data_IF_495171820189
#
_entry.id   IF_495171820189
#
_cell.length_a   1.000
_cell.length_b   1.000
_cell.length_c   1.000
_cell.angle_alpha   90.00
_cell.angle_beta   90.00
_cell.angle_gamma   90.00
#
_symmetry.space_group_name_H-M   'P 1'
#
loop_
_entity.id
_entity.type
_entity.pdbx_description
1 polymer ?
#
# COMPACT_ATOMS: atom_id res chain seq x y z
N UNK A 1 0.51 -2.91 -3.69
CA UNK A 1 0.56 -2.42 -5.08
C UNK A 1 -0.44 -1.88 -5.57
N UNK A 2 -0.59 -0.61 -5.94
CA UNK A 2 -2.30 -0.15 -7.17
C UNK A 2 -1.82 -0.59 -8.50
N UNK A 3 -3.03 -1.63 -8.85
CA UNK A 3 -3.08 -2.51 -10.28
C UNK A 3 -4.10 -2.05 -10.84
N UNK A 4 -3.84 -0.69 -11.80
CA UNK A 4 -4.84 0.00 -12.40
C UNK A 4 -5.82 -0.69 -13.08
N UNK A 5 -4.95 -1.77 -14.03
CA UNK A 5 -5.91 -2.46 -15.04
C UNK A 5 -6.52 -3.47 -14.52
N UNK A 6 -5.88 -3.98 -13.27
CA UNK A 6 -7.11 -5.10 -12.01
C UNK A 6 -8.08 -4.45 -11.67
N UNK A 7 -7.61 -2.59 -11.24
CA UNK A 7 -8.36 -1.94 -10.46
C UNK A 7 -8.20 -2.55 -8.71
N UNK A 8 -7.37 -2.66 -8.40
CA UNK A 8 -7.30 -3.41 -7.10
C UNK A 8 -6.07 -2.49 -6.49
N UNK A 9 -6.28 -2.74 -5.03
CA UNK A 9 -4.81 -2.20 -4.40
C UNK A 9 -4.53 -4.00 -3.78
N UNK A 10 -3.20 -4.32 -3.63
CA UNK A 10 -3.12 -5.36 -3.14
C UNK A 10 -1.93 -5.46 -2.71
N UNK A 11 -1.70 -6.27 -1.70
CA UNK A 11 -0.45 -6.61 -0.60
C UNK A 11 0.04 -8.04 -0.88
N UNK A 12 1.50 -7.73 -1.18
CA UNK A 12 2.27 -8.85 -1.34
C UNK A 12 2.98 -9.63 -0.34
N UNK A 13 3.52 -10.42 -0.24
CA UNK A 13 4.46 -11.19 0.85
C UNK A 13 4.90 -12.24 -0.19
N UNK A 14 6.58 -12.08 -0.11
CA UNK A 14 7.60 -12.02 -0.91
C UNK A 14 6.89 -13.06 -2.27
N UNK A 15 5.71 -11.57 -3.17
CA UNK A 15 6.05 -11.77 -4.26
C UNK A 15 4.54 -12.51 -4.77
N UNK A 16 4.32 -13.11 -3.58
CA UNK A 16 2.36 -13.37 -3.24
C UNK A 16 1.68 -12.46 -2.78
N UNK A 17 0.03 -12.62 -3.67
CA UNK A 17 -0.37 -11.67 -3.41
C UNK A 17 -1.08 -12.33 -1.99
N UNK A 18 -1.23 -11.06 -0.93
CA UNK A 18 -2.24 -12.24 0.44
C UNK A 18 -3.45 -11.77 0.84
N UNK A 19 -3.50 -9.91 0.50
CA UNK A 19 -4.40 -9.53 0.32
C UNK A 19 -4.79 -8.16 -0.61
N UNK A 20 -6.41 -7.96 -1.11
CA UNK A 20 -6.94 -7.19 -1.78
C UNK A 20 -8.33 -6.69 -1.88
N UNK A 21 -8.25 -5.67 -2.49
CA UNK A 21 -9.01 -4.36 -2.36
C UNK A 21 -9.78 -3.86 -3.17
N UNK A 22 -10.59 -3.59 -3.86
CA UNK A 22 -10.67 -2.73 -5.07
C UNK A 22 -10.70 -1.40 -5.13
N UNK A 23 -10.53 -0.98 -6.24
CA UNK A 23 -10.01 0.39 -6.12
C UNK A 23 -10.08 1.10 -7.31
N UNK A 24 -10.93 1.87 -8.03
CA UNK A 24 -10.70 2.46 -9.49
C UNK A 24 -10.10 3.36 -9.43
N UNK A 25 -9.01 3.27 -10.62
CA UNK A 25 -8.43 4.28 -10.82
C UNK A 25 -8.68 5.48 -11.50
N UNK A 26 -8.69 6.72 -11.47
CA UNK A 26 -9.32 7.94 -11.53
C UNK A 26 -7.94 8.76 -12.72
N UNK A 27 -7.68 8.78 -14.18
CA UNK A 27 -6.69 9.23 -14.61
C UNK A 27 -6.69 10.60 -14.65
N UNK A 28 -5.73 11.24 -14.36
CA UNK A 28 -5.66 12.45 -13.83
C UNK A 28 -5.79 13.13 -12.29
N UNK A 29 -6.23 11.92 -11.13
CA UNK A 29 -6.25 12.31 -10.01
C UNK A 29 -5.00 11.76 -9.87
N UNK A 30 -4.13 12.42 -8.54
CA UNK A 30 -3.77 11.74 -7.55
C UNK A 30 -3.99 10.94 -6.69
N UNK A 31 -3.52 9.47 -6.69
CA UNK A 31 -3.64 8.28 -5.76
C UNK A 31 -2.77 8.53 -4.55
N UNK A 32 -3.28 8.14 -3.63
CA UNK A 32 -2.43 8.29 -2.20
C UNK A 32 -2.66 6.76 -1.36
N UNK A 33 -1.52 6.50 -1.44
CA UNK A 33 -1.55 5.07 -0.51
C UNK A 33 -0.66 5.14 1.00
N UNK A 34 -1.21 4.54 1.86
CA UNK A 34 -0.71 4.36 3.29
C UNK A 34 -0.44 2.76 3.52
N UNK A 35 0.82 2.42 3.98
CA UNK A 35 1.05 1.45 4.57
C UNK A 35 1.53 1.40 6.21
N UNK A 36 1.13 0.82 6.98
CA UNK A 36 1.85 0.70 8.23
C UNK A 36 1.55 -0.74 8.54
N UNK A 37 2.91 -0.84 9.19
CA UNK A 37 3.63 -2.04 10.26
C UNK A 37 3.55 -1.86 11.83
N UNK A 38 3.42 -2.50 12.47
CA UNK A 38 3.18 -1.95 13.84
C UNK A 38 3.00 -4.04 14.42
N UNK A 39 4.02 -3.62 15.64
CA UNK A 39 4.03 -5.22 15.91
C UNK A 39 2.99 -5.01 16.92
N UNK A 40 2.57 -5.95 17.38
CA UNK A 40 1.14 -7.00 18.40
C UNK A 40 1.79 -8.01 19.28
N UNK A 41 1.16 -7.86 20.55
CA UNK A 41 1.52 -9.26 21.13
C UNK A 41 1.35 -10.43 20.80
N UNK A 42 2.63 -11.18 21.36
CA UNK A 42 2.75 -12.85 21.07
C UNK A 42 4.01 -12.54 19.85
N UNK A 43 4.69 -11.86 19.49
CA UNK A 43 5.94 -12.15 18.53
C UNK A 43 5.31 -11.71 17.31
N UNK A 44 4.16 -11.17 17.03
CA UNK A 44 3.56 -11.06 15.76
C UNK A 44 3.50 -9.43 15.21
N UNK A 45 2.96 -9.33 13.95
CA UNK A 45 3.49 -8.00 13.61
C UNK A 45 1.90 -7.91 12.59
N UNK A 46 1.43 -6.64 12.61
CA UNK A 46 -0.03 -6.69 11.67
C UNK A 46 0.56 -5.33 10.44
N UNK A 47 0.24 -5.80 9.34
CA UNK A 47 0.38 -4.98 8.20
C UNK A 47 -0.71 -4.26 7.42
N UNK A 48 -0.94 -3.17 7.47
CA UNK A 48 -2.20 -2.45 7.18
C UNK A 48 -1.97 -1.55 6.05
N UNK A 49 -2.90 -1.61 5.26
CA UNK A 49 -2.71 -0.77 3.88
C UNK A 49 -3.96 -0.12 3.51
N UNK A 50 -3.60 1.27 2.85
CA UNK A 50 -5.26 1.97 2.28
C UNK A 50 -4.88 2.34 0.98
N UNK A 51 -5.89 3.00 0.49
CA UNK A 51 -5.63 3.93 -0.90
C UNK A 51 -6.81 4.45 -0.82
N UNK A 52 -6.67 5.68 -1.83
CA UNK A 52 -7.75 6.83 -1.67
C UNK A 52 -6.79 7.80 -2.78
N UNK A 53 -8.20 8.30 -3.51
CA UNK A 53 -8.03 9.33 -4.48
C UNK A 53 -7.61 10.76 -3.45
N UNK A 54 -7.14 11.73 -4.23
CA UNK A 54 -6.59 13.19 -3.62
C UNK A 54 -8.01 14.22 -3.60
N UNK A 55 -9.44 13.52 -3.97
CA UNK A 55 -10.58 14.18 -4.44
C UNK A 55 -11.23 13.76 -3.22
N UNK A 56 -10.59 12.92 -2.78
CA UNK A 56 -11.63 12.32 -1.33
C UNK A 56 -10.53 12.36 0.06
N UNK A 57 -11.76 12.30 0.77
CA UNK A 57 -10.90 12.33 2.34
C UNK A 57 -10.01 10.71 2.38
N UNK A 58 -9.06 10.88 3.75
CA UNK A 58 -8.51 10.13 3.72
C UNK A 58 -9.17 8.77 5.13
N UNK A 59 -9.18 7.81 3.96
CA UNK A 59 -10.60 6.67 5.07
C UNK A 59 -9.31 6.34 6.38
N UNK A 60 -10.40 6.59 7.39
CA UNK A 60 -10.14 6.28 8.66
C UNK A 60 -9.86 5.29 9.29
N UNK A 61 -10.03 3.89 8.54
CA UNK A 61 -9.83 2.88 8.90
C UNK A 61 -9.19 2.36 7.57
N UNK A 62 -8.66 1.16 8.17
CA UNK A 62 -7.45 0.51 6.76
C UNK A 62 -8.29 -0.33 6.47
N UNK A 63 -8.09 -0.77 4.97
CA UNK A 63 -8.79 -1.61 3.98
C UNK A 63 -8.43 -2.86 4.07
N UNK A 64 -7.17 -2.87 4.11
CA UNK A 64 -6.25 -4.31 3.93
C UNK A 64 -5.61 -4.22 5.19
N UNK A 65 -5.55 -5.90 5.84
CA UNK A 65 -4.63 -6.22 6.97
C UNK A 65 -3.84 -7.62 6.91
N UNK A 66 -2.97 -7.82 7.12
CA UNK A 66 -2.38 -9.21 6.96
C UNK A 66 -1.26 -9.41 8.52
N UNK A 67 -1.40 -10.24 9.01
CA UNK A 67 -0.96 -11.13 10.22
C UNK A 67 0.64 -11.35 9.98
N UNK A 68 1.81 -11.07 10.30
CA UNK A 68 2.82 -11.97 10.35
C UNK A 68 3.20 -12.56 11.00
N UNK A 69 3.64 -13.34 10.61
CA UNK A 69 4.21 -14.12 12.32
C UNK A 69 5.51 -14.34 12.35
N UNK A 70 6.22 -13.81 11.62
CA UNK A 70 8.01 -13.59 11.38
C UNK A 70 8.32 -12.09 11.13
N UNK A 71 9.23 -11.41 12.01
CA UNK A 71 9.82 -10.49 12.09
C UNK A 71 9.68 -9.54 10.97
N UNK A 72 9.31 -8.82 10.32
CA UNK A 72 10.14 -8.27 8.76
C UNK A 72 11.50 -7.69 8.53
N UNK A 73 11.32 -8.23 7.62
CA UNK A 73 13.45 -7.71 7.26
C UNK A 73 13.53 -6.31 7.64
N UNK A 74 14.89 -5.69 8.27
CA UNK A 74 15.10 -4.46 7.84
C UNK A 74 15.54 -4.07 6.49
N UNK A 75 14.68 -2.54 6.15
CA UNK A 75 15.05 -2.14 4.83
C UNK A 75 14.41 -0.93 4.79
N UNK A 76 14.49 -0.46 3.32
CA UNK A 76 13.94 0.58 3.15
C UNK A 76 12.51 1.06 2.61
N UNK A 77 11.76 2.09 2.66
CA UNK A 77 10.53 1.93 1.98
C UNK A 77 11.13 2.72 0.77
N UNK A 78 10.33 2.40 -0.59
CA UNK A 78 10.83 2.58 -2.14
C UNK A 78 8.89 3.04 -2.23
N UNK A 79 8.91 4.03 -3.57
CA UNK A 79 8.07 3.59 -4.51
C UNK A 79 8.77 3.74 -5.82
N UNK A 80 7.60 2.76 -6.08
CA UNK A 80 8.17 1.69 -7.53
C UNK A 80 7.30 2.04 -8.89
N UNK A 81 7.18 1.95 -9.75
CA UNK A 81 6.09 2.00 -10.60
C UNK A 81 6.47 0.88 -12.18
N UNK A 82 5.61 0.51 -12.86
CA UNK A 82 5.80 0.04 -14.08
C UNK A 82 4.67 0.19 -14.61
N UNK A 83 5.07 1.45 -15.66
CA UNK A 83 3.80 1.83 -16.78
C UNK A 83 3.95 0.65 -17.66
N UNK A 84 3.26 -0.13 -17.96
CA UNK A 84 2.56 -0.71 -19.14
C UNK A 84 1.94 -0.22 -20.32
N UNK A 85 1.41 0.61 -20.19
CA UNK A 85 0.39 1.39 -20.88
C UNK A 85 1.09 2.58 -21.82
N UNK A 86 2.32 2.77 -21.12
CA UNK A 86 3.34 3.88 -22.27
C UNK A 86 3.52 5.36 -21.72
N UNK A 87 2.47 5.19 -20.60
CA UNK A 87 2.31 6.22 -19.95
C UNK A 87 2.87 6.79 -18.98
N UNK A 88 3.52 7.89 -19.00
CA UNK A 88 4.57 7.97 -17.80
C UNK A 88 3.64 7.62 -16.36
N UNK A 89 4.03 7.37 -14.82
CA UNK A 89 3.94 7.50 -13.81
C UNK A 89 4.68 8.58 -13.06
N UNK A 90 3.74 9.31 -12.17
CA UNK A 90 4.54 9.88 -11.10
C UNK A 90 4.58 9.77 -10.18
N UNK A 91 5.48 9.78 -9.54
CA UNK A 91 5.62 9.34 -7.87
C UNK A 91 6.10 11.20 -7.16
N UNK A 92 5.03 11.38 -5.83
CA UNK A 92 5.96 12.36 -5.24
C UNK A 92 5.24 12.01 -3.73
N UNK A 93 5.58 13.20 -2.87
CA UNK A 93 5.75 13.36 -1.52
C UNK A 93 5.91 11.71 -0.77
N UNK A 94 6.77 10.62 -1.08
CA UNK A 94 7.43 9.49 -0.41
C UNK A 94 7.93 10.38 1.02
N UNK A 95 6.51 9.92 2.09
CA UNK A 95 7.05 10.29 3.40
C UNK A 95 7.42 8.41 4.43
N UNK A 96 8.02 8.52 5.10
CA UNK A 96 8.43 7.48 6.14
C UNK A 96 8.58 7.93 7.05
N UNK A 97 8.16 7.68 8.48
CA UNK A 97 7.90 8.26 9.84
C UNK A 97 7.78 7.04 10.73
N UNK A 98 8.43 6.67 12.24
CA UNK A 98 8.43 5.58 12.89
C UNK A 98 7.41 5.94 13.86
N UNK A 99 6.37 4.56 14.03
CA UNK A 99 5.32 4.95 14.93
C UNK A 99 5.99 4.35 16.02
N UNK A 100 5.42 4.84 17.28
CA UNK A 100 5.42 4.11 18.87
C UNK A 100 4.93 3.47 19.22
#
# INVERSE_FOLDING_TARGET
MVSPGQKKLKLFRNDVPVREVVHTWVPGDWTHIAVQIRPMPGLKWIVMAKVWHSSELEPKEWQLAWTENVEPLPGRATAWGQPFSGTPIAVDDLRVWRID
#
